data_IF_209404682720
#
_entry.id   IF_209404682720
#
_cell.length_a   1.000
_cell.length_b   1.000
_cell.length_c   1.000
_cell.angle_alpha   90.00
_cell.angle_beta   90.00
_cell.angle_gamma   90.00
#
_symmetry.space_group_name_H-M   'P 1'
#
loop_
_entity.id
_entity.type
_entity.pdbx_description
1 polymer ?
#
# COMPACT_ATOMS: atom_id res chain seq x y z
N UNK A 1 -16.43 18.22 1.98
CA UNK A 1 -16.61 18.36 3.74
C UNK A 1 -18.34 18.90 4.00
N UNK A 2 -18.69 20.34 3.29
CA UNK A 2 -19.51 21.10 3.92
C UNK A 2 -20.10 22.23 3.04
N UNK A 3 -21.21 22.16 2.62
CA UNK A 3 -21.31 23.65 1.77
C UNK A 3 -22.98 24.55 2.19
N UNK A 4 -23.26 25.37 2.01
CA UNK A 4 -24.08 26.18 2.15
C UNK A 4 -24.79 27.03 0.96
N UNK A 5 -25.56 27.19 0.94
CA UNK A 5 -26.18 27.99 -0.55
C UNK A 5 -26.96 29.28 0.24
N UNK A 6 -26.31 30.71 -0.14
CA UNK A 6 -26.83 31.78 0.35
C UNK A 6 -27.43 32.55 -1.35
N UNK A 7 -28.78 33.39 -0.73
CA UNK A 7 -28.93 34.10 -1.61
C UNK A 7 -29.10 35.28 -1.79
N UNK A 8 -28.05 36.12 -2.10
CA UNK A 8 -27.66 37.80 -2.17
C UNK A 8 -28.16 38.62 -2.84
N UNK A 9 -28.48 39.71 -2.56
CA UNK A 9 -28.82 41.04 -4.08
C UNK A 9 -27.14 41.67 -3.97
N UNK A 10 -27.25 42.57 -5.03
CA UNK A 10 -26.03 43.25 -5.37
C UNK A 10 -25.75 44.02 -4.11
N UNK A 11 -24.71 44.30 -3.27
CA UNK A 11 -24.30 44.49 -2.52
C UNK A 11 -24.51 44.42 -1.16
N UNK A 12 -25.12 43.44 -1.15
CA UNK A 12 -25.44 42.72 0.68
C UNK A 12 -24.45 41.70 0.94
N UNK A 13 -23.95 41.43 1.70
CA UNK A 13 -22.88 40.51 2.64
C UNK A 13 -23.63 39.83 3.61
N UNK A 14 -23.59 38.59 3.51
CA UNK A 14 -24.31 37.67 4.92
C UNK A 14 -22.64 36.61 5.88
N UNK A 15 -22.86 36.41 7.15
CA UNK A 15 -22.03 35.92 7.49
C UNK A 15 -22.72 33.96 7.15
N UNK A 16 -21.82 32.65 6.76
CA UNK A 16 -22.31 31.90 6.71
C UNK A 16 -21.74 30.64 7.42
N UNK A 17 -22.61 29.96 8.42
CA UNK A 17 -21.88 29.15 9.33
C UNK A 17 -21.86 27.54 8.91
N UNK A 18 -21.16 27.10 8.04
CA UNK A 18 -20.72 25.67 7.57
C UNK A 18 -19.93 24.79 8.42
N UNK A 19 -21.05 23.98 9.18
CA UNK A 19 -20.48 22.52 10.06
C UNK A 19 -19.69 22.01 9.19
N UNK A 20 -18.75 21.00 9.69
CA UNK A 20 -17.97 20.09 9.41
C UNK A 20 -17.61 19.20 10.45
N UNK A 21 -18.21 17.58 10.37
CA UNK A 21 -18.03 16.86 11.31
C UNK A 21 -16.58 16.32 11.28
N UNK A 22 -16.27 16.11 12.17
CA UNK A 22 -14.87 15.37 12.63
C UNK A 22 -14.35 14.03 11.90
N UNK A 23 -15.95 13.23 11.31
CA UNK A 23 -15.64 12.20 10.55
C UNK A 23 -15.30 12.58 8.81
N UNK A 24 -15.60 13.65 8.84
CA UNK A 24 -14.97 14.04 7.77
C UNK A 24 -13.35 14.58 7.42
N UNK A 25 -12.79 13.92 8.81
CA UNK A 25 -11.41 13.94 8.42
C UNK A 25 -10.96 12.44 8.84
N UNK A 26 -11.74 11.72 9.35
CA UNK A 26 -10.77 10.12 9.08
C UNK A 26 -10.31 9.79 7.96
N UNK A 27 -9.53 9.16 8.24
CA UNK A 27 -8.47 8.31 7.18
C UNK A 27 -8.13 6.45 7.87
N UNK A 28 -8.00 6.12 6.71
CA UNK A 28 -8.24 4.35 7.13
C UNK A 28 -6.65 3.79 7.45
N UNK A 29 -6.75 3.57 8.67
CA UNK A 29 -5.50 3.39 9.52
C UNK A 29 -5.63 1.91 9.04
N UNK A 30 -4.66 1.87 7.80
CA UNK A 30 -4.30 -0.06 7.14
C UNK A 30 -3.74 -0.69 7.93
N UNK A 31 -2.98 -0.60 9.07
CA UNK A 31 -2.33 -1.20 10.02
C UNK A 31 -3.18 -1.95 11.42
N UNK A 32 -4.20 -0.67 11.49
CA UNK A 32 -5.34 -1.30 12.81
C UNK A 32 -6.49 -1.60 12.30
N UNK A 33 -6.84 -1.45 11.12
CA UNK A 33 -8.38 -1.90 9.96
C UNK A 33 -9.32 -1.05 10.90
N UNK A 34 -8.92 0.18 11.51
CA UNK A 34 -10.20 0.96 11.63
C UNK A 34 -10.04 2.50 10.87
N UNK A 35 -10.82 3.29 10.57
CA UNK A 35 -10.56 4.62 10.12
C UNK A 35 -10.70 5.39 11.87
N UNK A 36 -9.69 6.68 11.92
CA UNK A 36 -9.08 7.45 12.73
C UNK A 36 -9.22 8.73 12.05
N UNK A 37 -9.15 9.80 12.98
CA UNK A 37 -8.48 10.98 12.75
C UNK A 37 -7.34 11.39 13.70
N UNK A 38 -6.49 11.28 12.04
CA UNK A 38 -4.95 11.79 12.63
C UNK A 38 -4.58 12.67 12.95
N UNK A 39 -3.68 12.75 14.44
CA UNK A 39 -3.35 13.75 14.80
C UNK A 39 -2.73 15.12 13.97
N UNK A 40 -2.59 16.41 14.29
CA UNK A 40 -1.91 17.44 12.83
C UNK A 40 -2.55 19.07 12.64
N UNK A 41 -1.89 18.99 11.61
CA UNK A 41 -2.33 20.48 11.10
C UNK A 41 -3.30 20.24 9.66
N UNK A 42 -4.51 20.56 9.85
CA UNK A 42 -5.09 20.60 8.70
C UNK A 42 -5.08 21.82 7.98
N UNK A 43 -5.20 21.49 6.77
CA UNK A 43 -5.49 23.12 6.34
C UNK A 43 -7.29 22.97 5.45
N UNK A 44 -7.63 23.69 6.00
CA UNK A 44 -9.16 23.96 5.39
C UNK A 44 -9.63 25.27 4.20
N UNK A 45 -10.37 24.67 3.44
CA UNK A 45 -10.41 25.75 2.04
C UNK A 45 -12.24 26.18 2.42
N UNK A 46 -12.30 27.57 2.15
CA UNK A 46 -13.38 27.81 1.58
C UNK A 46 -13.56 28.58 0.46
N UNK A 47 -14.55 28.23 -0.79
CA UNK A 47 -14.59 28.41 -1.93
C UNK A 47 -15.80 28.19 -2.78
N UNK A 48 -15.96 29.53 -3.58
CA UNK A 48 -17.28 29.06 -4.76
C UNK A 48 -17.44 27.25 -4.99
N UNK A 49 -16.23 26.78 -5.33
CA UNK A 49 -16.46 25.70 -6.10
C UNK A 49 -15.12 24.49 -5.64
N UNK A 50 -15.19 23.78 -5.94
CA UNK A 50 -14.16 22.61 -5.29
C UNK A 50 -12.66 23.50 -6.02
N UNK A 51 -12.71 24.06 -7.00
CA UNK A 51 -11.44 24.05 -7.89
C UNK A 51 -10.79 24.92 -6.85
N UNK A 52 -9.54 24.70 -6.28
CA UNK A 52 -8.76 25.00 -5.01
C UNK A 52 -8.07 26.27 -5.99
N UNK A 53 -7.68 26.41 -7.71
CA UNK A 53 -6.67 27.16 -8.27
C UNK A 53 -7.36 28.30 -8.68
N UNK A 54 -8.99 28.49 -8.63
CA UNK A 54 -9.79 29.39 -8.74
C UNK A 54 -9.38 31.32 -7.76
N UNK A 55 -10.27 32.25 -8.40
CA UNK A 55 -9.75 33.36 -7.35
C UNK A 55 -11.04 33.08 -6.14
N UNK A 56 -10.57 33.98 -4.81
CA UNK A 56 -11.52 33.77 -3.76
C UNK A 56 -11.35 32.89 -3.43
N UNK A 57 -10.46 31.95 -2.85
CA UNK A 57 -10.41 30.70 -2.12
C UNK A 57 -9.80 31.20 -1.00
N UNK A 58 -10.54 31.12 0.15
CA UNK A 58 -9.90 31.26 1.81
C UNK A 58 -8.92 30.07 2.19
N UNK A 59 -8.20 30.16 3.26
CA UNK A 59 -7.83 29.11 4.10
C UNK A 59 -7.46 29.50 5.18
N UNK A 60 -7.46 28.46 6.18
CA UNK A 60 -6.58 28.28 7.46
C UNK A 60 -6.23 27.35 8.26
N UNK A 61 -5.43 26.97 8.86
CA UNK A 61 -4.87 25.84 9.35
C UNK A 61 -5.43 25.93 10.67
N UNK A 62 -5.72 24.52 10.88
CA UNK A 62 -6.43 24.30 11.94
C UNK A 62 -5.74 22.89 12.82
N UNK A 63 -4.77 23.46 14.13
CA UNK A 63 -4.83 21.94 14.76
C UNK A 63 -5.92 21.16 15.14
N UNK A 64 -5.88 19.76 14.87
CA UNK A 64 -6.51 18.53 15.40
C UNK A 64 -5.58 17.66 16.04
N UNK A 65 -6.40 17.68 16.99
CA UNK A 65 -5.98 16.66 18.22
C UNK A 65 -7.01 15.16 18.15
N UNK A 66 -6.34 14.20 17.44
CA UNK A 66 -6.58 13.14 17.00
C UNK A 66 -5.36 11.74 17.45
N UNK A 67 -5.65 11.03 16.84
CA UNK A 67 -4.54 9.48 16.80
C UNK A 67 -3.09 9.21 16.23
N UNK A 68 -2.13 8.62 16.49
CA UNK A 68 -1.65 8.52 15.68
C UNK A 68 -1.38 7.48 15.26
N UNK A 69 -0.84 7.21 13.91
CA UNK A 69 -1.22 6.26 12.45
C UNK A 69 -0.55 4.59 13.58
N UNK A 70 -1.13 3.70 13.56
CA UNK A 70 -0.43 2.34 14.01
C UNK A 70 0.59 1.99 13.27
N UNK A 71 1.67 1.45 13.65
CA UNK A 71 2.72 0.65 13.00
C UNK A 71 2.05 -0.71 12.49
N UNK A 72 3.11 -1.05 11.30
CA UNK A 72 2.79 -2.40 10.81
C UNK A 72 3.18 -3.31 11.72
N UNK A 73 3.07 -4.71 11.76
CA UNK A 73 3.40 -5.65 12.36
C UNK A 73 4.12 -6.57 11.42
N UNK A 74 5.32 -5.90 11.97
CA UNK A 74 6.20 -6.81 11.35
C UNK A 74 7.17 -7.99 11.74
N UNK A 75 6.17 -8.73 12.79
CA UNK A 75 6.35 -10.09 12.79
C UNK A 75 5.64 -11.62 12.13
N UNK A 76 4.64 -10.48 11.99
CA UNK A 76 3.99 -11.03 10.24
C UNK A 76 4.38 -10.59 8.70
N UNK A 77 4.00 -11.63 8.13
CA UNK A 77 3.92 -10.86 6.52
C UNK A 77 2.99 -10.39 6.05
N UNK A 78 3.72 -8.93 5.87
CA UNK A 78 2.59 -7.76 5.26
C UNK A 78 2.50 -8.29 3.91
N UNK A 79 1.20 -7.87 3.64
CA UNK A 79 0.68 -8.20 1.87
C UNK A 79 0.88 -6.68 1.84
N UNK A 80 1.73 -6.94 0.04
CA UNK A 80 1.64 -5.17 -0.22
C UNK A 80 0.54 -4.87 -1.36
N UNK A 81 -0.71 -5.82 -1.23
CA UNK A 81 -2.10 -4.84 -2.31
C UNK A 81 -2.62 -4.11 -1.24
N UNK A 82 -2.66 -4.09 0.07
CA UNK A 82 -3.24 -3.18 0.76
C UNK A 82 -3.22 -1.53 0.70
N UNK A 83 -1.72 -1.36 0.28
CA UNK A 83 -1.10 -0.49 0.46
C UNK A 83 -1.78 1.13 -1.16
N UNK A 84 -2.52 0.95 -1.09
CA UNK A 84 -3.53 1.31 -2.67
C UNK A 84 -3.14 2.77 -2.70
N UNK A 85 -3.43 3.63 -1.41
CA UNK A 85 -3.09 5.07 -1.43
C UNK A 85 -1.46 5.46 -1.94
N UNK A 86 -0.68 4.10 -1.46
CA UNK A 86 0.71 5.04 -1.84
C UNK A 86 1.12 3.74 -3.08
N UNK A 87 0.29 3.65 -3.97
CA UNK A 87 0.82 3.31 -5.08
C UNK A 87 0.96 4.01 -6.30
N UNK A 88 1.54 3.21 -7.35
CA UNK A 88 1.95 4.16 -9.03
C UNK A 88 2.21 3.13 -9.85
N UNK A 89 1.04 2.94 -11.05
CA UNK A 89 1.77 2.27 -11.93
C UNK A 89 1.76 0.75 -11.93
N UNK A 90 1.21 0.03 -10.95
CA UNK A 90 0.78 -0.88 -10.87
C UNK A 90 -0.68 -1.61 -10.91
N UNK A 91 -0.77 -2.54 -11.00
CA UNK A 91 -2.34 -3.74 -11.08
C UNK A 91 -2.35 -4.47 -9.79
N UNK A 92 -3.57 -4.95 -9.17
CA UNK A 92 -3.75 -6.07 -8.55
C UNK A 92 -3.78 -7.58 -9.37
N UNK A 93 -3.04 -8.27 -9.48
CA UNK A 93 -3.73 -9.81 -9.81
C UNK A 93 -3.87 -10.72 -9.02
N UNK A 94 -4.71 -11.74 -9.20
CA UNK A 94 -4.95 -12.39 -8.61
C UNK A 94 -4.01 -13.72 -8.20
N UNK A 95 -3.59 -14.30 -7.13
CA UNK A 95 -2.08 -14.65 -6.69
C UNK A 95 -3.23 -16.42 -6.41
N UNK A 96 -3.01 -17.47 -6.75
CA UNK A 96 -3.41 -18.45 -7.22
C UNK A 96 -3.36 -19.39 -5.32
N UNK A 97 -4.19 -19.74 -5.46
CA UNK A 97 -3.85 -20.92 -4.33
C UNK A 97 -3.70 -22.02 -4.60
N UNK A 98 -3.52 -22.47 -5.59
CA UNK A 98 -2.53 -23.95 -5.72
C UNK A 98 -1.30 -23.39 -5.60
N UNK A 99 -0.77 -22.13 -5.71
CA UNK A 99 1.07 -22.18 -6.01
C UNK A 99 1.43 -22.55 -4.53
N UNK A 100 1.06 -22.30 -3.15
CA UNK A 100 1.24 -22.41 -1.69
C UNK A 100 0.74 -23.35 -1.08
N UNK A 101 1.12 -23.89 -0.05
CA UNK A 101 0.44 -24.70 1.05
C UNK A 101 -0.29 -23.57 1.64
N UNK A 102 0.29 -22.43 2.28
CA UNK A 102 -0.44 -21.83 2.70
C UNK A 102 -1.43 -21.34 1.86
N UNK A 103 -1.35 -20.78 0.56
CA UNK A 103 -2.58 -20.49 0.02
C UNK A 103 -3.27 -21.18 0.09
N UNK A 104 -3.47 -22.82 -0.10
CA UNK A 104 -4.45 -23.75 -0.23
C UNK A 104 -4.68 -23.75 1.80
N UNK A 105 -4.33 -23.62 2.09
CA UNK A 105 -4.98 -23.47 3.41
C UNK A 105 -5.92 -22.24 3.90
N UNK A 106 -5.29 -20.77 3.23
CA UNK A 106 -6.70 -19.52 3.66
C UNK A 106 -7.67 -19.83 3.26
N UNK A 107 -8.65 -19.74 4.23
CA UNK A 107 -10.17 -19.79 4.14
C UNK A 107 -10.84 -18.39 3.27
N UNK A 108 -9.50 -17.71 2.69
CA UNK A 108 -10.23 -16.35 2.16
C UNK A 108 -9.87 -16.49 0.90
N UNK A 109 -10.83 -15.79 -0.06
CA UNK A 109 -11.16 -16.34 -1.75
C UNK A 109 -10.53 -14.94 -2.43
N UNK A 110 -9.49 -14.12 -1.87
CA UNK A 110 -9.20 -12.87 -2.19
C UNK A 110 -7.59 -12.83 -1.77
N UNK A 111 -6.58 -13.40 -2.58
CA UNK A 111 -5.09 -12.93 -2.44
C UNK A 111 -4.67 -12.94 -3.42
N UNK A 112 -4.22 -11.76 -3.58
CA UNK A 112 -3.72 -10.74 -4.69
C UNK A 112 -2.16 -10.55 -4.47
N UNK A 113 -1.94 -10.30 -5.42
CA UNK A 113 -0.20 -9.37 -6.06
C UNK A 113 -0.38 -8.31 -6.42
N UNK A 114 0.82 -7.34 -6.01
CA UNK A 114 0.63 -6.63 -6.83
C UNK A 114 1.90 -6.66 -8.29
N UNK A 115 1.17 -6.00 -8.98
CA UNK A 115 1.92 -6.19 -10.49
C UNK A 115 2.60 -4.70 -11.19
N UNK A 116 3.73 -4.54 -11.25
CA UNK A 116 4.25 -3.61 -12.37
C UNK A 116 4.12 -3.50 -13.43
N UNK A 117 3.36 -2.47 -14.43
CA UNK A 117 2.80 -1.95 -15.75
C UNK A 117 4.14 -1.27 -15.95
N UNK A 118 5.19 -0.71 -15.74
CA UNK A 118 6.34 -0.66 -16.28
C UNK A 118 7.01 -0.69 -14.85
N UNK A 119 8.75 -0.20 -15.50
CA UNK A 119 9.81 0.18 -14.89
C UNK A 119 9.50 1.70 -14.19
N UNK A 120 9.80 1.44 -12.59
CA UNK A 120 9.72 2.96 -11.90
C UNK A 120 8.41 2.67 -11.31
N UNK A 121 7.41 1.69 -11.62
CA UNK A 121 6.28 1.34 -11.01
C UNK A 121 6.41 1.05 -9.28
N UNK A 122 5.44 1.62 -8.15
CA UNK A 122 5.42 1.73 -6.72
C UNK A 122 4.66 0.99 -6.57
N UNK A 123 4.76 0.58 -4.68
CA UNK A 123 3.81 0.18 -3.85
C UNK A 123 4.49 0.10 -1.99
N UNK A 124 3.60 0.84 -1.40
CA UNK A 124 4.23 1.14 -0.13
C UNK A 124 3.68 0.67 0.85
N UNK A 125 4.37 0.09 2.05
CA UNK A 125 4.40 0.03 3.26
C UNK A 125 4.19 1.52 4.15
N UNK A 126 3.17 1.24 4.92
CA UNK A 126 2.83 2.52 5.71
C UNK A 126 3.67 2.02 7.28
N UNK A 127 4.16 3.25 7.89
CA UNK A 127 4.33 3.24 9.51
C UNK A 127 5.33 1.73 9.70
N UNK A 128 5.88 1.51 8.98
CA UNK A 128 7.34 0.19 8.84
C UNK A 128 8.15 0.35 10.26
N UNK A 129 7.89 0.21 11.73
CA UNK A 129 8.95 0.08 12.49
C UNK A 129 10.06 -0.92 11.83
N UNK A 130 11.63 0.05 11.45
CA UNK A 130 12.77 -1.20 11.24
C UNK A 130 13.67 -1.08 12.12
N UNK A 131 13.53 -0.62 13.42
CA UNK A 131 14.37 -1.24 14.73
C UNK A 131 14.81 -2.92 14.73
N UNK A 132 15.71 -3.05 14.76
CA UNK A 132 16.48 -4.74 14.68
C UNK A 132 16.23 -5.25 13.35
N UNK A 133 15.27 -4.39 12.72
CA UNK A 133 15.22 -5.50 11.16
C UNK A 133 16.43 -5.35 10.45
N UNK A 134 16.85 -6.87 9.73
CA UNK A 134 18.26 -6.87 8.97
C UNK A 134 18.20 -7.56 7.84
N UNK A 135 16.70 -7.99 7.64
CA UNK A 135 16.26 -8.37 6.05
C UNK A 135 15.35 -8.67 5.69
N UNK A 136 14.84 -8.18 4.35
CA UNK A 136 13.15 -8.32 3.80
C UNK A 136 13.29 -9.81 2.99
N UNK A 137 12.61 -10.68 3.15
CA UNK A 137 11.92 -11.66 2.44
C UNK A 137 10.78 -11.57 1.72
N UNK A 138 10.66 -11.55 0.03
CA UNK A 138 9.90 -11.26 -0.24
C UNK A 138 9.33 -11.99 -1.45
N UNK A 139 7.64 -12.68 -1.56
CA UNK A 139 7.27 -13.34 -2.05
C UNK A 139 6.80 -12.97 -3.39
N UNK A 140 7.83 -13.28 -4.40
CA UNK A 140 7.77 -12.49 -5.96
C UNK A 140 7.77 -13.59 -6.88
N UNK A 141 7.05 -13.37 -8.17
CA UNK A 141 7.23 -14.23 -9.41
C UNK A 141 7.13 -13.13 -10.51
N UNK A 142 7.51 -13.35 -11.93
CA UNK A 142 7.72 -12.93 -12.93
C UNK A 142 7.98 -13.72 -14.25
N UNK A 143 7.41 -13.73 -15.43
CA UNK A 143 7.75 -14.11 -16.52
C UNK A 143 8.79 -13.73 -17.15
N UNK A 144 9.68 -12.48 -16.76
CA UNK A 144 10.81 -12.04 -17.28
C UNK A 144 12.16 -12.92 -16.37
N UNK A 145 12.94 -12.99 -17.93
CA UNK A 145 14.17 -13.37 -16.71
C UNK A 145 15.24 -12.23 -15.82
N UNK A 146 14.93 -11.42 -15.94
CA UNK A 146 15.69 -10.44 -15.28
C UNK A 146 14.53 -9.31 -14.43
N UNK A 147 14.58 -9.51 -13.10
CA UNK A 147 13.70 -8.96 -12.18
C UNK A 147 14.55 -7.95 -11.04
N UNK A 148 14.01 -7.12 -10.46
CA UNK A 148 14.30 -6.19 -9.59
C UNK A 148 13.79 -5.45 -8.74
N UNK A 149 13.53 -5.41 -7.60
CA UNK A 149 12.69 -4.26 -6.96
C UNK A 149 13.64 -3.41 -5.49
N UNK A 150 13.20 -2.72 -5.35
CA UNK A 150 14.31 -1.76 -4.52
C UNK A 150 13.50 -1.47 -3.41
N UNK A 151 13.97 -1.73 -2.00
CA UNK A 151 13.45 -0.89 -1.03
C UNK A 151 13.66 0.43 -0.68
N UNK A 152 12.91 1.55 -0.92
CA UNK A 152 13.24 2.66 -0.62
C UNK A 152 12.63 3.45 0.81
N UNK A 153 13.02 4.63 1.33
CA UNK A 153 12.19 4.80 2.38
C UNK A 153 11.99 6.03 2.20
N UNK A 154 10.35 6.10 2.61
CA UNK A 154 9.61 7.65 2.26
C UNK A 154 9.26 7.97 1.42
N UNK A 155 9.52 7.50 0.46
CA UNK A 155 9.42 8.03 -1.35
C UNK A 155 10.25 7.22 -2.08
N UNK A 156 9.79 6.79 -3.03
CA UNK A 156 10.04 6.04 -4.35
C UNK A 156 11.42 6.39 -5.13
N UNK A 157 11.48 7.14 -4.39
CA UNK A 157 13.26 8.21 -5.23
C UNK A 157 14.40 8.22 -3.83
N UNK A 158 13.75 7.64 -2.59
CA UNK A 158 14.45 8.16 -1.22
C UNK A 158 15.42 7.20 -1.09
N UNK A 159 15.91 6.98 0.26
CA UNK A 159 17.10 6.18 0.23
C UNK A 159 17.06 4.78 0.48
N UNK A 160 17.80 4.00 -1.01
CA UNK A 160 17.98 2.94 -0.64
C UNK A 160 18.22 2.15 0.43
N UNK A 161 17.49 1.24 0.84
CA UNK A 161 18.00 0.04 2.20
C UNK A 161 18.08 -1.07 1.90
N UNK A 162 17.83 -1.75 0.72
CA UNK A 162 18.03 -3.03 0.29
C UNK A 162 17.74 -3.23 -1.43
N UNK A 163 17.68 -4.30 -1.96
CA UNK A 163 17.88 -4.78 -3.15
C UNK A 163 17.32 -6.23 -3.71
N UNK A 164 16.08 -6.55 -3.78
CA UNK A 164 16.22 -8.17 -4.09
C UNK A 164 16.36 -8.16 -6.18
N UNK A 165 17.43 -9.26 -6.57
CA UNK A 165 17.49 -9.49 -7.90
C UNK A 165 16.88 -11.04 -7.82
N UNK A 166 15.61 -11.21 -9.24
CA UNK A 166 15.35 -12.67 -9.45
C UNK A 166 15.22 -13.29 -10.88
N UNK A 167 14.99 -14.23 -10.89
CA UNK A 167 14.82 -14.68 -12.41
C UNK A 167 13.38 -14.88 -12.94
N UNK A 168 12.93 -14.94 -14.23
CA UNK A 168 11.52 -15.59 -13.97
C UNK A 168 11.44 -16.61 -13.23
N UNK A 169 10.23 -17.13 -12.92
CA UNK A 169 9.75 -18.20 -12.14
C UNK A 169 8.96 -18.91 -13.04
N UNK A 170 8.72 -20.33 -12.85
CA UNK A 170 8.37 -21.19 -13.21
C UNK A 170 6.80 -21.17 -13.16
N UNK A 171 6.10 -21.65 -14.25
CA UNK A 171 4.51 -22.41 -14.16
C UNK A 171 4.33 -23.03 -13.41
N UNK A 172 3.24 -23.33 -12.38
CA UNK A 172 2.31 -24.48 -11.44
C UNK A 172 0.95 -24.64 -12.31
N UNK A 173 0.82 -25.95 -12.69
CA UNK A 173 -0.11 -26.62 -12.73
C UNK A 173 -0.77 -27.00 -11.33
N UNK A 174 -2.16 -26.75 -11.22
CA UNK A 174 -2.97 -27.50 -10.53
C UNK A 174 -4.44 -27.99 -10.66
N UNK A 175 -4.78 -28.99 -10.03
CA UNK A 175 -6.00 -29.26 -10.40
C UNK A 175 -6.70 -28.52 -9.13
N UNK A 176 -8.25 -27.77 -9.47
CA UNK A 176 -9.23 -27.02 -8.51
C UNK A 176 -10.63 -27.97 -8.33
N UNK A 177 -11.01 -27.77 -7.43
CA UNK A 177 -12.38 -27.99 -7.67
C UNK A 177 -13.22 -27.18 -7.89
N UNK A 178 -14.64 -27.40 -7.81
CA UNK A 178 -15.46 -26.19 -8.00
C UNK A 178 -15.64 -25.87 -7.02
N UNK A 179 -15.35 -24.49 -6.29
CA UNK A 179 -15.41 -23.78 -5.20
C UNK A 179 -15.88 -22.47 -5.24
N UNK A 180 -16.67 -21.57 -4.83
CA UNK A 180 -16.05 -19.85 -5.28
C UNK A 180 -16.43 -19.29 -6.32
N UNK A 181 -17.39 -19.67 -7.43
CA UNK A 181 -17.63 -19.89 -8.38
C UNK A 181 -16.69 -19.84 -9.51
N UNK A 182 -15.52 -20.43 -8.96
CA UNK A 182 -14.72 -21.18 -9.92
C UNK A 182 -14.79 -22.51 -10.54
N UNK A 183 -14.65 -22.61 -11.83
CA UNK A 183 -15.50 -23.84 -12.21
C UNK A 183 -13.96 -25.00 -11.81
N UNK A 184 -14.15 -26.07 -11.42
CA UNK A 184 -12.94 -27.34 -11.75
C UNK A 184 -12.68 -27.29 -13.06
N UNK A 185 -11.44 -27.80 -12.75
CA UNK A 185 -10.27 -28.10 -13.75
C UNK A 185 -8.75 -28.09 -13.09
N UNK A 186 -8.18 -27.88 -14.32
CA UNK A 186 -6.59 -27.81 -14.34
C UNK A 186 -6.59 -26.44 -15.33
N UNK A 187 -5.89 -25.64 -13.65
CA UNK A 187 -5.22 -24.39 -14.35
C UNK A 187 -3.56 -24.43 -14.26
N UNK A 188 -2.97 -23.42 -14.88
CA UNK A 188 -1.49 -23.15 -14.96
C UNK A 188 -1.37 -21.80 -14.89
N UNK A 189 -0.56 -21.47 -14.08
CA UNK A 189 -0.44 -20.10 -13.50
C UNK A 189 1.08 -20.05 -13.06
N UNK A 190 1.17 -18.72 -12.50
CA UNK A 190 3.03 -18.31 -12.32
C UNK A 190 3.08 -18.48 -11.37
N UNK A 191 4.07 -19.39 -11.02
CA UNK A 191 4.59 -20.01 -9.56
C UNK A 191 5.12 -18.71 -9.27
N UNK A 192 5.11 -18.43 -7.59
CA UNK A 192 5.38 -17.63 -6.75
C UNK A 192 6.99 -18.56 -6.13
N UNK A 193 8.04 -17.33 -5.27
CA UNK A 193 8.70 -17.83 -4.87
C UNK A 193 9.80 -16.87 -4.10
N UNK A 194 10.33 -16.68 -2.97
CA UNK A 194 11.01 -16.22 -2.06
C UNK A 194 12.37 -15.60 -2.42
N UNK A 195 12.25 -14.36 -2.61
CA UNK A 195 13.24 -13.27 -3.08
C UNK A 195 14.14 -12.80 -1.41
N UNK A 196 15.32 -12.05 -1.27
CA UNK A 196 15.83 -11.65 0.02
C UNK A 196 16.89 -10.53 -0.43
N UNK A 197 17.29 -9.38 0.57
CA UNK A 197 18.04 -8.93 0.53
C UNK A 197 18.22 -8.13 1.93
N UNK A 198 19.16 -8.18 2.71
CA UNK A 198 19.65 -7.54 3.49
C UNK A 198 19.43 -5.92 3.70
N UNK A 199 19.51 -5.53 4.93
CA UNK A 199 18.92 -4.06 4.73
C UNK A 199 19.75 -3.30 5.64
N UNK A 200 20.03 -2.04 5.11
CA UNK A 200 20.98 -0.79 5.42
C UNK A 200 20.81 0.45 5.69
N UNK A 201 21.01 0.85 6.76
CA UNK A 201 20.93 1.76 7.17
C UNK A 201 19.55 2.10 7.69
N UNK A 202 18.80 1.42 8.01
CA UNK A 202 17.61 1.73 8.20
C UNK A 202 17.26 1.58 9.52
N UNK A 203 16.38 1.98 10.40
CA UNK A 203 15.92 2.27 11.94
C UNK A 203 14.79 3.30 11.66
N UNK A 204 14.14 3.20 12.92
CA UNK A 204 12.76 3.79 13.16
C UNK A 204 11.58 2.97 12.20
N UNK A 205 10.38 4.17 12.58
CA UNK A 205 9.32 4.07 11.53
C UNK A 205 9.44 4.71 10.44
N UNK A 206 9.18 4.34 9.45
CA UNK A 206 9.40 4.64 7.95
C UNK A 206 8.11 4.08 7.10
N UNK A 207 8.07 4.85 5.66
CA UNK A 207 7.39 4.21 4.95
C UNK A 207 8.17 3.52 3.87
N UNK A 208 7.86 1.87 3.64
CA UNK A 208 9.30 1.18 2.84
C UNK A 208 8.12 1.10 1.38
N UNK A 209 8.81 2.02 0.38
CA UNK A 209 8.36 1.48 -0.89
C UNK A 209 9.02 0.92 -1.50
N UNK A 210 8.58 -0.04 -2.61
CA UNK A 210 8.73 -0.97 -2.67
C UNK A 210 8.83 -0.74 -4.60
N UNK A 211 10.18 -0.26 -5.05
CA UNK A 211 10.09 -0.03 -6.51
C UNK A 211 10.53 -1.06 -7.36
N UNK A 212 9.77 -1.18 -8.34
CA UNK A 212 10.13 -2.01 -9.42
C UNK A 212 10.82 -1.92 -10.11
N UNK A 213 12.00 -2.45 -10.96
CA UNK A 213 12.78 -1.99 -11.79
C UNK A 213 12.47 -2.70 -13.18
N UNK A 214 11.48 -3.24 -13.31
CA UNK A 214 10.74 -4.34 -14.30
C UNK A 214 9.10 -4.52 -14.32
N UNK A 215 8.67 -4.09 -15.97
CA UNK A 215 7.36 -4.34 -15.94
C UNK A 215 7.11 -6.01 -15.39
N UNK A 216 5.79 -6.44 -15.06
CA UNK A 216 5.47 -7.53 -15.09
C UNK A 216 5.71 -8.37 -13.83
N UNK A 217 6.91 -7.50 -13.24
CA UNK A 217 7.22 -8.12 -12.02
C UNK A 217 6.01 -8.16 -10.70
N UNK A 218 6.14 -9.56 -10.36
CA UNK A 218 4.89 -9.11 -9.31
C UNK A 218 5.54 -9.60 -7.75
N UNK A 219 4.73 -8.74 -6.64
CA UNK A 219 5.01 -8.97 -5.18
C UNK A 219 4.04 -9.05 -4.60
N UNK A 220 3.76 -10.50 -3.39
CA UNK A 220 2.47 -10.89 -3.04
C UNK A 220 2.42 -10.34 -1.65
N UNK A 221 3.62 -10.26 -0.84
CA UNK A 221 3.94 -10.02 0.69
C UNK A 221 5.41 -9.78 0.48
N UNK A 222 5.51 -9.16 1.65
CA UNK A 222 7.25 -9.34 2.59
C UNK A 222 6.95 -9.62 3.81
N UNK A 223 7.89 -9.80 4.36
CA UNK A 223 8.44 -10.31 5.78
C UNK A 223 9.63 -9.46 6.40
N UNK A 224 9.60 -9.02 6.96
CA UNK A 224 11.22 -8.35 7.39
C UNK A 224 11.31 -8.94 9.06
N UNK A 225 12.71 -9.10 8.60
CA UNK A 225 13.49 -10.56 9.76
C UNK A 225 14.32 -9.86 10.54
N UNK A 226 14.40 -9.88 11.92
CA UNK A 226 15.26 -9.53 12.81
C UNK A 226 16.35 -10.49 12.88
N UNK A 227 17.45 -9.88 13.86
CA UNK A 227 18.59 -10.73 13.91
C UNK A 227 17.91 -12.01 15.01
N UNK A 228 18.67 -13.21 14.22
CA UNK A 228 17.96 -14.46 15.46
C UNK A 228 17.12 -15.07 14.93
N UNK A 229 16.26 -14.61 13.73
CA UNK A 229 15.05 -15.78 13.11
C UNK A 229 15.65 -16.84 11.85
N UNK A 230 15.71 -17.84 12.08
CA UNK A 230 15.82 -18.27 10.54
C UNK A 230 14.57 -18.66 10.00
N UNK A 231 13.89 -18.39 8.93
CA UNK A 231 12.96 -18.74 7.94
C UNK A 231 13.02 -20.18 7.48
N UNK A 232 12.30 -20.96 7.63
CA UNK A 232 12.38 -22.90 7.48
C UNK A 232 12.57 -22.40 5.83
#
# INVERSE_FOLDING_TARGET
>A
VGFEKVALKAGESANVDIHVDASALEVWDVNAGEYVVEDGTYQLYAAHSSDLKGENVLNKKVKVSGSTLSNADTAEKLNVWSSSFTASDVKYVEYSKGNTAEAAAADSDEIFAVMAKKPGAYTALLNVDLDQVKQAVLNVASTEAQNGIELRLDAPDGKLIGSVNYGATEAVTSARTSENGVDAGTYTELGYTTASTDLSGASGVHNVYLVFKNANARVEGIQFVTSGVTIP
#
